data_IF_855998583062
#
_entry.id   IF_855998583062
#
_cell.length_a   1.000
_cell.length_b   1.000
_cell.length_c   1.000
_cell.angle_alpha   90.00
_cell.angle_beta   90.00
_cell.angle_gamma   90.00
#
_symmetry.space_group_name_H-M   'P 1'
#
loop_
_entity.id
_entity.type
_entity.pdbx_description
1 polymer ?
#
# COMPACT_ATOMS: atom_id res chain seq x y z
N UNK A 1 12.62 -16.58 0.04
CA UNK A 1 13.66 -15.89 -0.88
C UNK A 1 13.21 -14.64 -0.21
N UNK A 2 14.31 -13.09 -0.06
CA UNK A 2 13.60 -12.15 0.42
C UNK A 2 13.72 -11.26 -1.09
N UNK A 3 12.43 -11.06 -1.68
CA UNK A 3 11.77 -10.42 -2.74
C UNK A 3 11.35 -9.11 -2.68
N UNK A 4 12.66 -8.01 -3.01
CA UNK A 4 12.83 -6.57 -2.97
C UNK A 4 11.90 -5.72 -3.70
N UNK A 5 11.46 -6.70 -4.67
CA UNK A 5 9.54 -5.88 -5.46
C UNK A 5 8.16 -7.02 -4.79
N UNK A 6 8.66 -7.42 -4.16
CA UNK A 6 7.32 -7.79 -3.62
C UNK A 6 7.09 -7.07 -1.85
N UNK A 7 8.26 -6.42 -1.60
CA UNK A 7 8.30 -6.17 -0.11
C UNK A 7 7.86 -4.50 -0.82
N UNK A 8 8.48 -3.66 -1.81
CA UNK A 8 7.84 -2.81 -2.40
C UNK A 8 6.21 -2.55 -2.30
N UNK A 9 6.40 -3.58 -2.81
CA UNK A 9 4.89 -3.73 -3.75
C UNK A 9 4.20 -3.60 -1.82
N UNK A 10 4.36 -4.34 -0.80
CA UNK A 10 3.43 -4.83 0.25
C UNK A 10 4.26 -3.27 1.07
N UNK A 11 5.27 -2.75 1.12
CA UNK A 11 4.55 -1.15 1.83
C UNK A 11 3.87 -0.44 1.28
N UNK A 12 3.71 -0.58 -0.47
CA UNK A 12 2.64 0.48 -0.95
C UNK A 12 0.75 -0.22 -0.70
N UNK A 13 0.80 -1.00 -0.37
CA UNK A 13 -0.59 -1.88 0.32
C UNK A 13 -0.78 -1.31 1.46
N UNK A 14 0.57 -1.30 3.00
CA UNK A 14 0.50 -1.22 3.71
C UNK A 14 0.51 0.11 4.10
N UNK A 15 1.19 0.99 3.16
CA UNK A 15 0.36 2.42 3.14
C UNK A 15 -0.90 3.00 2.94
N UNK A 16 -1.52 2.61 2.20
CA UNK A 16 -3.27 2.61 1.94
C UNK A 16 -4.08 1.74 2.85
N UNK A 17 -3.53 0.80 3.93
CA UNK A 17 -4.20 0.29 4.85
C UNK A 17 -3.82 1.51 6.25
N UNK A 18 -2.94 2.44 6.16
CA UNK A 18 -2.92 3.23 7.05
C UNK A 18 -4.00 5.02 6.25
N UNK A 19 -3.47 4.81 5.33
CA UNK A 19 -4.76 5.63 4.66
C UNK A 19 -6.03 5.83 4.95
N UNK A 20 -6.69 4.23 4.45
CA UNK A 20 -7.79 3.95 4.97
C UNK A 20 -8.56 4.24 6.34
N UNK A 21 -7.62 3.87 7.46
CA UNK A 21 -7.72 3.64 8.62
C UNK A 21 -7.73 2.37 9.18
N UNK A 22 -7.67 1.19 7.98
CA UNK A 22 -7.51 0.21 8.65
C UNK A 22 -6.29 -0.36 9.73
N UNK A 23 -5.43 -0.09 9.57
CA UNK A 23 -4.38 0.61 10.74
C UNK A 23 -4.34 2.31 10.95
N UNK A 24 -5.36 1.69 12.37
CA UNK A 24 -5.96 2.93 12.98
C UNK A 24 -4.68 4.16 13.33
N UNK A 25 -4.94 5.59 13.51
CA UNK A 25 -3.84 6.15 14.22
C UNK A 25 -3.58 6.47 15.69
N UNK A 26 -4.73 5.67 15.96
CA UNK A 26 -4.83 5.62 17.46
C UNK A 26 -5.30 4.62 18.04
N UNK A 27 -4.57 3.15 17.87
CA UNK A 27 -4.62 1.86 18.49
C UNK A 27 -5.17 1.74 19.95
N UNK A 28 -6.11 0.98 20.37
CA UNK A 28 -6.39 1.01 21.39
C UNK A 28 -5.84 -0.61 21.94
N UNK A 29 -5.50 -1.36 21.60
CA UNK A 29 -5.17 -2.37 22.22
C UNK A 29 -3.44 -2.76 22.32
N UNK A 30 -2.80 -2.45 20.77
CA UNK A 30 -1.39 -2.91 20.63
C UNK A 30 -0.77 -0.92 20.33
N UNK A 31 0.00 -1.10 20.04
CA UNK A 31 1.26 0.30 19.51
C UNK A 31 0.93 0.04 17.96
N UNK A 32 0.54 1.20 17.48
CA UNK A 32 0.87 1.32 15.86
C UNK A 32 1.90 1.01 15.12
N UNK A 33 3.18 0.83 15.47
CA UNK A 33 3.84 0.12 15.00
C UNK A 33 3.79 -1.32 14.98
N UNK A 34 3.60 -1.95 15.70
CA UNK A 34 3.21 -3.19 16.05
C UNK A 34 2.14 -4.08 15.26
N UNK A 35 1.21 -2.88 15.33
CA UNK A 35 0.00 -3.26 14.05
C UNK A 35 0.38 -3.30 12.60
N UNK A 36 1.59 -2.06 12.12
CA UNK A 36 2.06 -1.61 11.27
C UNK A 36 2.65 -3.04 10.37
N UNK A 37 4.08 -3.63 11.95
CA UNK A 37 5.01 -4.89 11.40
C UNK A 37 4.02 -6.04 10.90
N UNK A 38 3.10 -6.59 12.36
CA UNK A 38 1.69 -7.41 11.75
C UNK A 38 1.34 -7.62 10.33
N UNK A 39 1.02 -6.31 9.61
CA UNK A 39 0.31 -6.02 8.78
C UNK A 39 1.29 -5.97 7.46
N UNK A 40 2.34 -5.50 7.49
CA UNK A 40 3.17 -5.40 6.85
C UNK A 40 3.84 -7.05 6.28
N UNK A 41 4.18 -7.52 7.41
CA UNK A 41 4.07 -8.93 7.40
C UNK A 41 3.27 -9.69 6.86
N UNK A 42 2.01 -9.65 6.73
CA UNK A 42 1.08 -10.69 6.17
C UNK A 42 0.58 -10.77 4.94
N UNK A 43 0.83 -9.15 4.56
CA UNK A 43 0.31 -8.15 2.93
C UNK A 43 1.79 -8.98 2.21
N UNK A 44 3.40 -8.80 2.28
CA UNK A 44 4.21 -9.54 2.00
C UNK A 44 3.92 -10.64 1.58
N UNK A 45 3.67 -11.74 2.28
CA UNK A 45 3.25 -13.14 2.26
C UNK A 45 2.06 -13.51 1.38
N UNK A 46 1.10 -12.56 1.43
CA UNK A 46 -0.31 -12.19 0.79
C UNK A 46 0.06 -12.27 -1.37
N UNK A 47 0.63 -11.37 -0.68
CA UNK A 47 1.54 -10.45 -2.44
C UNK A 47 2.56 -11.60 -2.96
N UNK A 48 3.62 -12.53 -2.34
CA UNK A 48 4.15 -14.04 -2.79
C UNK A 48 3.16 -14.73 -3.55
N UNK A 49 1.89 -15.22 -2.59
CA UNK A 49 1.31 -16.24 -3.00
C UNK A 49 0.33 -15.77 -4.17
N UNK A 50 0.11 -14.68 -4.33
CA UNK A 50 -0.61 -13.71 -5.73
C UNK A 50 0.25 -14.00 -6.58
N UNK A 51 1.35 -13.39 -6.64
CA UNK A 51 2.63 -13.10 -7.73
C UNK A 51 2.41 -14.61 -8.01
N UNK A 52 2.76 -16.02 -7.24
CA UNK A 52 3.03 -17.26 -7.47
C UNK A 52 1.89 -18.33 -8.99
N UNK A 53 0.91 -17.23 -8.10
CA UNK A 53 -0.20 -17.83 -8.77
C UNK A 53 -0.48 -17.59 -10.15
N UNK A 54 -0.33 -15.88 -10.65
CA UNK A 54 -0.39 -15.07 -11.71
C UNK A 54 0.50 -15.41 -13.00
N UNK A 55 2.31 -16.20 -11.90
CA UNK A 55 3.09 -16.46 -12.40
C UNK A 55 2.58 -18.04 -13.34
N UNK A 56 2.22 -19.02 -12.84
CA UNK A 56 1.52 -20.04 -12.74
C UNK A 56 0.80 -20.08 -13.92
N UNK A 57 -0.05 -18.81 -14.24
CA UNK A 57 -1.15 -18.55 -15.33
C UNK A 57 -0.42 -17.70 -16.50
N UNK A 58 0.38 -17.81 -16.83
CA UNK A 58 1.46 -16.98 -17.83
C UNK A 58 2.81 -17.17 -17.93
N UNK A 59 2.75 -19.34 -18.46
CA UNK A 59 3.57 -19.95 -18.25
C UNK A 59 4.75 -19.11 -19.67
N UNK A 60 4.44 -18.41 -20.31
CA UNK A 60 4.57 -17.84 -21.75
C UNK A 60 5.56 -16.49 -21.88
N UNK A 61 5.27 -16.13 -20.98
CA UNK A 61 5.49 -14.17 -20.66
C UNK A 61 6.53 -13.34 -20.55
N UNK A 62 7.13 -12.69 -20.56
CA UNK A 62 8.33 -11.86 -20.07
C UNK A 62 8.27 -11.61 -18.68
N UNK A 63 9.34 -12.46 -17.86
CA UNK A 63 8.98 -11.79 -16.06
C UNK A 63 9.15 -10.34 -15.93
N UNK A 64 9.74 -9.64 -16.66
CA UNK A 64 9.82 -7.85 -16.71
C UNK A 64 8.46 -7.26 -16.97
N UNK A 65 7.71 -8.50 -17.78
CA UNK A 65 6.06 -7.41 -18.12
C UNK A 65 5.27 -8.02 -17.59
N UNK A 66 5.52 -9.27 -16.48
CA UNK A 66 4.75 -10.12 -15.72
C UNK A 66 5.03 -9.07 -14.25
N UNK A 67 6.03 -8.58 -13.98
CA UNK A 67 6.12 -7.78 -12.77
C UNK A 67 5.74 -6.31 -12.87
N UNK A 68 6.02 -5.69 -13.86
CA UNK A 68 5.61 -4.80 -14.33
C UNK A 68 4.17 -4.32 -14.04
N UNK A 69 3.41 -5.54 -14.88
CA UNK A 69 1.62 -5.38 -14.42
C UNK A 69 1.51 -5.81 -13.06
N UNK A 70 2.13 -6.57 -12.18
CA UNK A 70 1.85 -7.07 -11.14
C UNK A 70 1.61 -5.90 -10.20
N UNK A 71 3.17 -5.03 -10.39
CA UNK A 71 3.27 -3.79 -9.72
C UNK A 71 2.40 -2.38 -10.14
N UNK A 72 1.74 -2.40 -11.56
CA UNK A 72 0.57 -1.54 -11.51
C UNK A 72 -0.77 -1.82 -10.88
N UNK A 73 -1.06 -3.66 -10.92
CA UNK A 73 -1.73 -4.06 -10.63
C UNK A 73 -2.25 -3.72 -8.78
N UNK A 74 -1.34 -3.72 -8.17
CA UNK A 74 -1.31 -3.51 -7.04
C UNK A 74 -1.43 -2.07 -6.60
N UNK A 75 -0.31 -1.28 -7.34
CA UNK A 75 -1.01 0.11 -7.63
C UNK A 75 -3.18 0.67 -7.15
N UNK A 76 -3.18 0.24 -8.69
CA UNK A 76 -4.52 0.39 -8.75
C UNK A 76 -5.16 -0.58 -7.50
N UNK A 77 -4.77 -1.28 -6.81
CA UNK A 77 -5.60 -1.99 -5.77
C UNK A 77 -5.28 -1.18 -4.63
N UNK A 78 -4.07 -0.67 -4.21
CA UNK A 78 -3.46 0.21 -3.53
C UNK A 78 -4.19 1.59 -3.30
N UNK A 79 -4.84 1.89 -4.48
CA UNK A 79 -5.96 3.27 -4.57
C UNK A 79 -7.35 2.74 -4.37
N UNK A 80 -7.63 1.39 -4.46
CA UNK A 80 -9.13 1.03 -4.23
C UNK A 80 -8.94 0.84 -2.48
N UNK A 81 -8.54 0.29 -1.66
CA UNK A 81 -8.17 0.61 -0.44
C UNK A 81 -8.24 1.96 0.15
N UNK A 82 -7.00 2.81 -0.47
CA UNK A 82 -7.00 4.06 -0.02
C UNK A 82 -8.47 4.87 0.06
N UNK A 83 -9.28 4.71 -1.31
CA UNK A 83 -10.64 5.13 -1.14
C UNK A 83 -12.15 4.82 -0.85
N UNK A 84 -11.50 3.65 0.22
CA UNK A 84 -12.69 2.84 0.48
C UNK A 84 -13.90 2.40 -0.14
N UNK A 85 -13.12 1.27 -1.50
CA UNK A 85 -13.89 0.68 -2.34
C UNK A 85 -13.37 -0.38 -1.61
N UNK A 86 -12.72 -1.00 -1.65
CA UNK A 86 -12.10 -2.11 -0.37
C UNK A 86 -12.35 -1.34 1.30
N UNK A 87 -13.03 -1.79 1.63
CA UNK A 87 -13.26 -1.17 3.04
C UNK A 87 -12.74 -1.74 3.92
N UNK A 88 -13.00 -1.02 4.96
CA UNK A 88 -12.26 -1.14 6.50
C UNK A 88 -12.96 -2.20 7.18
N UNK A 89 -14.21 -2.32 6.86
CA UNK A 89 -14.98 -3.15 8.06
C UNK A 89 -15.50 -3.75 7.02
N UNK A 90 -15.86 -4.43 6.17
CA UNK A 90 -16.81 -4.85 4.86
C UNK A 90 -17.44 -6.11 5.75
N UNK A 91 -18.48 -5.93 5.45
CA UNK A 91 -19.73 -6.29 6.07
C UNK A 91 -20.05 -8.10 5.43
N UNK A 92 -19.71 -7.91 3.65
CA UNK A 92 -19.99 -8.82 2.75
C UNK A 92 -18.94 -9.50 2.27
N UNK A 93 -17.60 -9.42 2.48
CA UNK A 93 -16.88 -10.07 2.50
C UNK A 93 -15.44 -9.97 3.58
N UNK A 94 -14.55 -10.56 3.04
CA UNK A 94 -12.96 -11.04 4.32
C UNK A 94 -12.86 -9.67 2.99
N UNK A 95 -11.69 -8.86 4.01
CA UNK A 95 -11.21 -7.70 3.19
C UNK A 95 -9.70 -8.67 2.71
N UNK A 96 -8.73 -9.59 3.12
CA UNK A 96 -7.44 -9.85 2.44
C UNK A 96 -8.39 -10.34 1.50
N UNK A 97 -9.23 -11.52 1.02
CA UNK A 97 -9.09 -12.21 0.00
C UNK A 97 -9.96 -11.18 -1.05
N UNK A 98 -10.55 -10.02 -0.49
CA UNK A 98 -10.59 -9.25 -1.67
C UNK A 98 -9.68 -8.43 -2.21
N UNK A 99 -8.44 -8.23 -1.31
CA UNK A 99 -6.89 -7.50 -1.79
C UNK A 99 -6.89 -8.57 -2.95
N UNK A 100 -6.68 -9.50 -2.89
CA UNK A 100 -6.04 -10.68 -3.28
C UNK A 100 -6.90 -10.70 -5.13
N UNK A 101 -8.48 -10.67 -4.76
CA UNK A 101 -9.04 -10.79 -5.69
C UNK A 101 -8.90 -9.80 -7.00
N UNK A 102 -8.58 -8.44 -6.47
CA UNK A 102 -8.54 -7.07 -7.22
C UNK A 102 -7.43 -6.97 -7.48
N UNK A 103 -6.09 -7.95 -6.58
CA UNK A 103 -5.10 -7.60 -7.62
C UNK A 103 -5.01 -8.64 -9.06
N UNK A 104 -5.61 -9.67 -8.82
CA UNK A 104 -5.63 -10.48 -9.93
C UNK A 104 -6.67 -10.16 -11.11
N UNK A 105 -7.47 -9.40 -10.94
CA UNK A 105 -8.45 -8.75 -11.46
C UNK A 105 -7.75 -7.74 -12.11
N UNK A 106 -7.27 -7.04 -11.60
CA UNK A 106 -6.35 -5.89 -12.25
C UNK A 106 -5.24 -6.17 -12.89
N UNK A 107 -4.72 -6.82 -12.80
CA UNK A 107 -3.44 -7.83 -13.32
C UNK A 107 -4.01 -8.25 -14.69
N UNK A 108 -5.19 -9.22 -14.73
CA UNK A 108 -5.40 -9.09 -15.70
C UNK A 108 -6.17 -8.21 -16.70
N UNK A 109 -6.76 -6.91 -16.23
CA UNK A 109 -7.17 -5.95 -17.37
C UNK A 109 -5.28 -5.28 -17.54
N UNK A 110 -4.68 -4.85 -17.13
CA UNK A 110 -3.47 -4.47 -17.02
C UNK A 110 -2.62 -5.14 -18.28
N UNK A 111 -2.32 -6.42 -17.61
CA UNK A 111 -1.63 -7.13 -19.02
C UNK A 111 -2.10 -7.33 -20.56
N UNK A 112 -3.67 -7.35 -20.69
CA UNK A 112 -4.48 -7.29 -21.51
C UNK A 112 -4.18 -5.59 -22.60
N UNK A 113 -4.21 -4.45 -21.47
CA UNK A 113 -4.57 -3.17 -21.67
C UNK A 113 -2.59 -3.14 -22.18
N UNK A 114 -1.58 -3.30 -22.04
CA UNK A 114 -0.60 -3.66 -22.38
C UNK A 114 -0.38 -4.31 -23.68
N UNK A 115 -0.92 -5.60 -23.86
CA UNK A 115 -0.69 -6.12 -25.46
C UNK A 115 -1.68 -5.17 -26.53
N UNK A 116 -2.76 -5.00 -25.92
CA UNK A 116 -3.65 -4.25 -26.43
C UNK A 116 -3.01 -2.96 -27.14
N UNK A 117 -2.57 -2.14 -26.42
CA UNK A 117 -1.43 -0.73 -26.43
C UNK A 117 -0.50 -1.14 -27.20
N UNK A 118 0.38 -2.02 -27.22
CA UNK A 118 1.66 -2.10 -27.87
C UNK A 118 2.78 -1.27 -26.96
N UNK A 119 2.65 -1.12 -25.31
CA UNK A 119 3.29 -0.99 -24.78
C UNK A 119 4.59 -1.52 -24.45
N UNK A 120 5.97 -0.96 -25.17
CA UNK A 120 7.15 -1.75 -25.10
C UNK A 120 8.08 -1.55 -23.74
N UNK A 121 8.70 -2.26 -22.88
CA UNK A 121 9.22 -2.06 -21.76
C UNK A 121 10.39 -1.61 -21.97
N UNK A 122 10.79 -0.71 -21.65
CA UNK A 122 12.31 -0.64 -21.32
C UNK A 122 13.31 -0.85 -20.71
N UNK A 123 13.71 -2.17 -20.83
CA UNK A 123 14.15 -2.65 -19.71
C UNK A 123 15.57 -1.73 -18.65
N UNK A 124 15.40 -1.51 -17.82
CA UNK A 124 16.44 -0.52 -16.86
C UNK A 124 17.09 -1.56 -16.37
N UNK A 125 18.13 -2.32 -16.83
CA UNK A 125 19.16 -2.73 -16.25
C UNK A 125 20.07 -2.22 -16.25
N UNK A 126 19.90 -1.28 -15.13
CA UNK A 126 21.21 -0.29 -14.96
C UNK A 126 20.78 1.02 -13.91
N UNK A 127 21.98 0.67 -12.78
CA UNK A 127 21.88 1.06 -11.43
C UNK A 127 21.01 0.75 -10.21
N UNK A 128 21.93 0.05 -8.92
CA UNK A 128 23.00 0.42 -8.27
C UNK A 128 23.42 -0.72 -7.05
N UNK A 129 24.01 -1.76 -7.29
CA UNK A 129 24.55 -1.88 -6.11
C UNK A 129 24.24 -1.63 -4.74
N UNK A 130 23.59 -2.83 -3.92
CA UNK A 130 23.77 -2.69 -2.48
C UNK A 130 24.65 -3.42 -1.83
N UNK A 131 26.08 -2.12 -1.37
CA UNK A 131 26.64 -2.23 -0.36
C UNK A 131 26.07 -2.23 0.97
N UNK A 132 25.90 -3.42 1.13
CA UNK A 132 26.20 -3.46 2.80
C UNK A 132 27.46 -2.80 3.59
N UNK A 133 27.26 -2.05 4.35
CA UNK A 133 28.50 -1.47 5.03
C UNK A 133 27.75 -1.09 6.27
N UNK A 134 28.49 -2.13 7.17
CA UNK A 134 27.83 -1.96 8.86
C UNK A 134 28.82 -1.05 8.89
N UNK A 135 28.58 0.18 9.64
CA UNK A 135 29.40 1.15 10.68
C UNK A 135 27.87 1.88 11.51
N UNK A 136 28.61 1.03 12.34
CA UNK A 136 27.89 2.18 13.80
C UNK A 136 27.99 3.73 14.49
N UNK A 137 27.19 4.00 13.86
CA UNK A 137 27.52 5.56 14.50
C UNK A 137 26.33 6.25 15.27
N UNK A 138 26.29 5.84 16.14
CA UNK A 138 25.20 6.84 17.18
C UNK A 138 25.51 7.87 17.39
N UNK A 139 24.73 8.67 16.72
CA UNK A 139 24.43 10.06 17.10
C UNK A 139 22.77 10.44 17.64
N UNK A 140 23.19 10.78 18.88
CA UNK A 140 21.60 11.53 19.10
C UNK A 140 20.97 12.63 18.39
N UNK A 141 20.05 12.23 17.82
CA UNK A 141 19.14 13.41 17.14
C UNK A 141 18.03 13.89 17.82
N UNK A 142 18.69 15.13 18.60
CA UNK A 142 17.76 15.59 19.17
C UNK A 142 16.24 16.63 18.48
N UNK A 143 15.01 15.84 18.39
CA UNK A 143 13.79 15.75 17.47
C UNK A 143 13.46 17.41 18.60
N UNK A 144 13.36 18.22 17.70
CA UNK A 144 12.39 19.43 17.92
C UNK A 144 10.96 18.99 17.35
N UNK A 145 10.45 18.99 18.12
CA UNK A 145 8.56 18.44 18.06
C UNK A 145 8.17 20.24 17.67
N UNK A 146 8.10 20.75 16.66
CA UNK A 146 7.41 22.09 16.03
C UNK A 146 6.27 21.88 16.53
N UNK A 147 5.34 21.89 17.64
CA UNK A 147 4.33 22.19 17.53
C UNK A 147 3.15 23.31 16.38
N UNK A 148 2.45 23.02 15.41
CA UNK A 148 2.38 24.12 15.03
C UNK A 148 0.79 23.57 15.44
N UNK A 149 0.02 25.54 15.76
CA UNK A 149 -1.40 25.66 16.70
C UNK A 149 -1.99 25.74 15.43
N UNK A 150 -3.11 24.55 15.23
CA UNK A 150 -3.93 24.69 14.20
C UNK A 150 -5.18 25.59 15.15
N UNK A 151 -5.20 27.12 14.31
CA UNK A 151 -6.04 27.16 14.94
C UNK A 151 -7.47 27.05 14.35
N UNK A 152 -8.27 26.57 15.54
CA UNK A 152 -9.89 26.14 15.82
C UNK A 152 -10.54 27.50 15.71
N UNK A 153 -10.72 27.57 14.42
CA UNK A 153 -12.14 28.68 14.23
C UNK A 153 -13.42 28.28 14.84
N UNK A 154 -13.76 28.69 15.74
CA UNK A 154 -14.75 29.01 16.50
C UNK A 154 -15.94 28.98 15.98
N UNK A 155 -16.50 28.49 15.12
CA UNK A 155 -18.14 29.00 14.23
C UNK A 155 -18.87 29.84 15.51
N UNK A 156 -18.75 31.03 15.62
CA UNK A 156 -19.87 31.52 16.71
C UNK A 156 -21.18 31.43 16.42
N UNK A 157 -21.82 30.40 17.53
CA UNK A 157 -23.11 30.39 17.39
C UNK A 157 -24.02 31.53 17.65
N UNK A 158 -25.13 31.41 16.99
CA UNK A 158 -26.04 32.81 16.81
C UNK A 158 -26.93 32.90 18.00
N UNK A 159 -26.44 33.69 18.40
CA UNK A 159 -27.47 34.03 19.95
C UNK A 159 -29.17 34.58 19.46
N UNK A 160 -29.88 33.48 19.42
CA UNK A 160 -31.48 33.71 19.23
C UNK A 160 -31.76 34.56 19.61
N UNK A 161 -31.96 35.97 19.43
CA UNK A 161 -32.59 37.31 20.85
C UNK A 161 -34.30 36.79 20.70
N UNK A 162 -34.93 36.42 21.56
CA UNK A 162 -35.98 35.97 21.43
C UNK A 162 -37.10 37.34 21.35
N UNK A 163 -38.15 37.62 20.40
CA UNK A 163 -38.75 38.77 20.77
C UNK A 163 -39.94 37.92 21.74
N UNK A 164 -40.08 39.45 22.45
CA UNK A 164 -41.16 39.60 23.31
C UNK A 164 -42.36 39.65 22.67
#
# INVERSE_FOLDING_TARGET
MNDSFIFDCAIKLCSADHVSGYVSANPVIDTREKITEKRLAFIYQLLSDVKNKVLQQCENKNEDEIEYCFEKAVELTSSDISCGVIAVEPILYDRDQKICETIEFYFSMVIKAVASLSISLVSKKWSVALQNTQEIIKSPVEYKTVVIPVYQKMKKSKIKKGKR
#
